data_IF_791365883073
#
_entry.id   IF_791365883073
#
_cell.length_a   1.000
_cell.length_b   1.000
_cell.length_c   1.000
_cell.angle_alpha   90.00
_cell.angle_beta   90.00
_cell.angle_gamma   90.00
#
_symmetry.space_group_name_H-M   'P 1'
#
loop_
_entity.id
_entity.type
_entity.pdbx_description
1 polymer ?
#
# COMPACT_ATOMS: atom_id res chain seq x y z
N UNK A 1 -8.01 -13.47 10.95
CA UNK A 1 -7.40 -12.57 10.89
C UNK A 1 -6.75 -11.75 11.57
N UNK A 2 -6.38 -10.34 11.76
CA UNK A 2 -5.46 -9.96 12.74
C UNK A 2 -7.02 -8.77 13.13
N UNK A 3 -6.89 -8.23 13.79
CA UNK A 3 -8.17 -7.24 14.41
C UNK A 3 -8.40 -6.69 14.00
N UNK A 4 -7.18 -5.48 13.45
CA UNK A 4 -6.56 -4.43 12.80
C UNK A 4 -7.55 -4.85 11.34
N UNK A 5 -6.96 -5.93 10.93
CA UNK A 5 -7.69 -6.56 9.43
C UNK A 5 -9.27 -6.58 9.33
N UNK A 6 -9.27 -6.87 10.21
CA UNK A 6 -11.19 -6.95 10.33
C UNK A 6 -11.85 -5.40 10.58
N UNK A 7 -11.05 -4.57 11.51
CA UNK A 7 -11.95 -3.35 11.17
C UNK A 7 -11.56 -2.50 10.06
N UNK A 8 -10.26 -2.90 9.37
CA UNK A 8 -9.95 -2.30 8.12
C UNK A 8 -11.11 -2.56 6.85
N UNK A 9 -11.24 -4.01 6.86
CA UNK A 9 -11.50 -4.96 5.73
C UNK A 9 -12.97 -4.74 6.14
N UNK A 10 -13.73 -4.12 7.11
CA UNK A 10 -14.86 -3.77 7.31
C UNK A 10 -15.34 -2.46 6.49
N UNK A 11 -14.69 -1.57 7.07
CA UNK A 11 -14.68 -0.52 6.15
C UNK A 11 -14.95 -0.21 4.48
N UNK A 12 -13.57 -1.34 4.09
CA UNK A 12 -13.45 -0.90 2.96
C UNK A 12 -14.11 -1.53 2.07
N UNK A 13 -14.89 -2.55 2.56
CA UNK A 13 -15.73 -3.27 1.95
C UNK A 13 -17.08 -3.00 1.90
N UNK A 14 -17.33 -1.82 3.21
CA UNK A 14 -18.60 -0.70 2.85
C UNK A 14 -18.54 -0.01 2.15
N UNK A 15 -17.41 0.67 1.84
CA UNK A 15 -16.68 1.25 0.78
C UNK A 15 -17.10 1.01 -1.08
N UNK A 16 -16.91 0.01 -0.96
CA UNK A 16 -17.25 -0.82 -2.00
C UNK A 16 -18.63 -1.01 -2.33
N UNK A 17 -19.28 -0.94 -1.32
CA UNK A 17 -20.87 -0.96 -1.79
C UNK A 17 -21.02 0.26 -2.49
N UNK A 18 -20.69 1.08 -1.41
CA UNK A 18 -21.29 2.61 -2.15
C UNK A 18 -20.55 2.88 -3.59
N UNK A 19 -19.48 2.29 -3.96
CA UNK A 19 -19.01 2.42 -4.60
C UNK A 19 -19.43 1.79 -6.02
N UNK A 20 -19.44 0.75 -6.35
CA UNK A 20 -20.54 -0.38 -6.76
C UNK A 20 -22.11 0.42 -7.13
N UNK A 21 -22.77 0.96 -5.92
CA UNK A 21 -23.62 1.22 -6.45
C UNK A 21 -24.06 2.74 -6.94
N UNK A 22 -23.10 3.47 -7.16
CA UNK A 22 -22.68 4.36 -7.55
C UNK A 22 -22.39 4.10 -9.16
N UNK A 23 -21.34 3.51 -9.37
CA UNK A 23 -20.86 2.59 -10.71
C UNK A 23 -22.08 2.34 -11.55
N UNK A 24 -23.41 1.38 -10.61
CA UNK A 24 -24.61 0.50 -11.41
C UNK A 24 -25.28 2.26 -12.12
N UNK A 25 -25.60 3.37 -11.39
CA UNK A 25 -26.08 4.72 -12.06
C UNK A 25 -25.48 4.85 -13.36
N UNK A 26 -23.88 4.84 -12.95
CA UNK A 26 -23.44 5.79 -13.96
C UNK A 26 -23.08 5.05 -15.08
N UNK A 27 -22.84 3.75 -15.19
CA UNK A 27 -22.57 2.33 -16.04
C UNK A 27 -24.07 1.88 -16.66
N UNK A 28 -25.23 1.95 -15.80
CA UNK A 28 -26.03 1.32 -16.21
C UNK A 28 -26.40 -0.19 -16.00
N UNK A 29 -25.64 -1.18 -15.35
CA UNK A 29 -25.30 -2.69 -15.49
C UNK A 29 -25.95 -2.47 -13.80
N UNK A 30 -27.03 -3.67 -14.17
CA UNK A 30 -27.74 -4.35 -13.22
C UNK A 30 -26.64 -5.56 -12.30
N UNK A 31 -26.24 -5.90 -12.25
CA UNK A 31 -24.81 -6.81 -11.72
C UNK A 31 -24.07 -6.01 -10.65
N UNK A 32 -24.48 -4.90 -10.30
CA UNK A 32 -24.16 -4.23 -9.14
C UNK A 32 -25.08 -3.52 -8.00
N UNK A 33 -24.97 -3.81 -6.75
CA UNK A 33 -23.48 -3.91 -6.40
C UNK A 33 -23.83 -5.47 -6.31
N UNK A 34 -22.25 -5.88 -6.94
CA UNK A 34 -22.37 -7.82 -6.37
C UNK A 34 -22.20 -8.31 -4.47
N UNK A 35 -22.23 -7.49 -3.94
CA UNK A 35 -22.76 -7.61 -2.18
C UNK A 35 -23.39 -6.23 -1.86
N UNK A 36 -24.12 -6.27 -0.71
CA UNK A 36 -24.77 -5.33 0.05
C UNK A 36 -23.94 -5.11 1.39
N UNK A 37 -24.52 -4.11 1.68
CA UNK A 37 -24.30 -3.72 3.18
C UNK A 37 -24.65 -4.72 4.43
N UNK A 38 -25.68 -5.50 4.22
CA UNK A 38 -26.26 -6.63 5.23
C UNK A 38 -25.14 -8.11 4.83
N UNK A 39 -25.05 -7.93 3.48
CA UNK A 39 -24.13 -9.05 3.53
C UNK A 39 -22.52 -9.12 4.16
N UNK A 40 -21.88 -8.01 3.86
CA UNK A 40 -20.89 -7.65 4.76
C UNK A 40 -21.15 -7.20 6.18
N UNK A 41 -22.30 -7.09 7.01
CA UNK A 41 -22.26 -7.30 8.21
C UNK A 41 -22.18 -8.93 8.74
N UNK A 42 -23.16 -9.35 7.51
CA UNK A 42 -23.39 -10.67 8.15
C UNK A 42 -22.01 -11.78 7.70
N UNK A 43 -21.14 -11.24 6.84
CA UNK A 43 -19.98 -11.97 6.99
C UNK A 43 -18.73 -11.51 7.91
N UNK A 44 -19.17 -10.21 7.96
CA UNK A 44 -18.09 -9.46 9.30
C UNK A 44 -18.67 -10.39 10.89
N UNK A 45 -19.82 -11.02 10.90
CA UNK A 45 -20.06 -12.07 12.04
C UNK A 45 -19.48 -13.11 12.25
N UNK A 46 -18.96 -13.30 11.39
CA UNK A 46 -18.39 -14.94 10.95
C UNK A 46 -16.69 -14.74 11.06
N UNK A 47 -16.57 -13.60 11.14
CA UNK A 47 -14.98 -13.22 11.66
C UNK A 47 -14.10 -13.29 12.93
N UNK A 48 -13.15 -14.41 12.65
CA UNK A 48 -12.63 -14.49 13.91
C UNK A 48 -11.40 -13.69 14.14
N UNK A 49 -10.69 -13.48 14.65
CA UNK A 49 -9.26 -12.21 14.78
C UNK A 49 -8.58 -12.77 15.81
N UNK A 50 -7.41 -12.71 15.71
CA UNK A 50 -6.33 -13.43 16.11
C UNK A 50 -5.04 -12.72 16.49
N UNK A 51 -4.31 -12.74 17.71
CA UNK A 51 -2.91 -12.23 17.69
C UNK A 51 -1.93 -12.42 16.86
N UNK A 52 -1.03 -11.21 16.78
CA UNK A 52 0.12 -11.64 16.58
C UNK A 52 0.38 -12.70 17.11
N UNK A 53 1.39 -13.34 16.94
CA UNK A 53 2.60 -14.38 17.63
C UNK A 53 2.02 -15.36 18.41
N UNK A 54 0.83 -15.77 18.19
CA UNK A 54 0.28 -16.87 19.19
C UNK A 54 -0.58 -18.28 17.80
N UNK A 55 0.14 -19.19 18.67
CA UNK A 55 -0.42 -19.83 17.81
C UNK A 55 -1.64 -20.96 18.42
N UNK A 56 -2.40 -21.05 17.12
CA UNK A 56 -4.15 -21.09 17.14
C UNK A 56 -4.04 -22.44 16.16
N UNK A 57 -5.34 -23.32 17.26
CA UNK A 57 -5.82 -24.46 16.50
C UNK A 57 -6.68 -23.55 15.51
N UNK A 58 -6.90 -24.82 14.06
CA UNK A 58 -7.70 -24.49 13.26
C UNK A 58 -9.43 -24.28 14.17
N UNK A 59 -9.46 -25.26 15.40
CA UNK A 59 -11.13 -24.17 15.96
C UNK A 59 -10.87 -22.98 16.14
N UNK A 60 -10.30 -22.02 16.65
CA UNK A 60 -9.80 -20.54 16.99
C UNK A 60 -9.37 -20.91 18.22
N UNK A 61 -8.94 -22.27 18.91
CA UNK A 61 -8.40 -22.16 19.98
C UNK A 61 -6.86 -22.60 20.86
N UNK A 62 -6.36 -21.59 21.09
CA UNK A 62 -4.97 -21.37 21.79
C UNK A 62 -4.26 -23.29 21.64
N UNK A 63 -3.38 -23.26 20.72
CA UNK A 63 -2.65 -24.77 20.57
C UNK A 63 -1.23 -24.50 21.45
N UNK A 64 -1.24 -25.74 22.02
CA UNK A 64 0.42 -25.80 22.82
C UNK A 64 1.37 -25.97 21.71
N UNK A 65 2.14 -25.66 22.25
CA UNK A 65 3.60 -25.20 21.96
C UNK A 65 4.45 -26.97 21.35
N UNK A 66 3.93 -28.13 21.68
CA UNK A 66 4.29 -29.22 21.53
C UNK A 66 3.25 -30.53 21.07
N UNK A 67 2.05 -30.10 20.43
CA UNK A 67 1.31 -30.46 19.53
C UNK A 67 1.49 -30.79 18.13
N UNK A 68 2.66 -31.80 17.68
CA UNK A 68 3.13 -31.61 16.48
C UNK A 68 2.38 -32.40 15.13
N UNK A 69 1.31 -32.64 15.45
CA UNK A 69 0.24 -33.23 14.46
C UNK A 69 -0.82 -33.04 14.68
N UNK A 70 -1.41 -31.78 15.02
CA UNK A 70 -2.38 -30.33 14.84
C UNK A 70 -2.37 -29.49 13.58
N UNK A 71 -3.29 -29.37 13.24
CA UNK A 71 -3.10 -27.96 11.83
C UNK A 71 -3.28 -26.89 12.74
N UNK A 72 -2.42 -26.03 13.04
CA UNK A 72 -2.41 -24.99 13.75
C UNK A 72 -1.15 -23.57 12.80
N UNK A 73 -1.69 -22.56 13.28
CA UNK A 73 -1.55 -21.42 12.41
C UNK A 73 -1.01 -20.14 13.29
N UNK A 74 -0.23 -19.49 12.77
CA UNK A 74 0.31 -18.39 13.64
C UNK A 74 0.55 -17.15 12.46
N UNK A 75 0.23 -15.58 13.03
CA UNK A 75 0.50 -14.28 12.16
C UNK A 75 1.67 -14.33 12.65
N UNK A 76 2.25 -13.07 11.72
CA UNK A 76 3.49 -12.57 11.95
C UNK A 76 3.37 -11.54 11.22
N UNK A 77 3.96 -9.92 11.97
CA UNK A 77 3.71 -8.25 11.42
C UNK A 77 4.26 -8.90 9.95
N UNK A 78 3.94 -8.40 9.17
CA UNK A 78 4.11 -8.27 7.66
C UNK A 78 4.64 -6.67 7.45
N UNK A 79 4.73 -5.80 8.12
CA UNK A 79 5.59 -4.37 8.12
C UNK A 79 4.74 -3.60 6.82
N UNK A 80 4.02 -4.03 6.29
CA UNK A 80 3.31 -3.28 4.94
C UNK A 80 2.71 -2.38 4.72
N UNK A 81 1.27 -2.58 5.85
CA UNK A 81 0.58 -2.14 6.05
C UNK A 81 -0.38 -2.07 7.79
N UNK A 82 -0.80 -1.23 8.19
CA UNK A 82 -1.30 -1.66 9.36
C UNK A 82 -2.54 -3.02 9.49
N UNK A 83 -1.78 -3.87 10.10
CA UNK A 83 -2.72 -5.06 10.46
C UNK A 83 -2.27 -6.14 9.19
N UNK A 84 -1.73 -5.72 8.29
CA UNK A 84 -0.65 -6.58 7.36
C UNK A 84 0.10 -7.70 8.11
N UNK A 85 -0.49 -9.60 7.62
CA UNK A 85 0.26 -10.24 8.29
C UNK A 85 0.57 -11.29 7.54
N UNK A 86 1.87 -12.00 7.24
CA UNK A 86 2.32 -13.36 7.09
C UNK A 86 1.56 -14.39 7.83
N UNK A 87 1.39 -15.61 7.51
CA UNK A 87 1.06 -16.87 8.00
C UNK A 87 1.91 -18.01 8.15
N UNK A 88 1.94 -18.27 9.46
CA UNK A 88 2.78 -19.31 9.31
C UNK A 88 1.80 -20.87 9.87
N UNK A 89 1.66 -21.93 8.98
CA UNK A 89 0.81 -22.96 8.49
C UNK A 89 2.14 -24.14 9.58
N UNK A 90 1.45 -24.69 10.33
CA UNK A 90 2.22 -26.06 10.76
C UNK A 90 1.18 -27.07 11.04
N UNK A 91 1.32 -28.55 10.06
CA UNK A 91 0.52 -29.68 10.01
C UNK A 91 1.62 -30.79 9.69
N UNK A 92 1.02 -31.98 9.94
CA UNK A 92 1.90 -33.13 9.52
C UNK A 92 3.59 -33.27 9.58
N UNK A 93 4.10 -32.24 10.82
CA UNK A 93 5.15 -31.97 10.72
C UNK A 93 5.93 -31.19 9.63
N UNK A 94 5.13 -30.68 8.92
CA UNK A 94 5.56 -29.95 7.80
C UNK A 94 5.39 -28.53 8.54
N UNK A 95 6.35 -27.02 7.83
CA UNK A 95 5.83 -25.82 7.95
C UNK A 95 6.18 -25.03 6.26
N UNK A 96 4.52 -23.81 5.93
CA UNK A 96 4.17 -23.36 5.36
C UNK A 96 4.47 -21.90 5.66
N UNK A 97 5.20 -21.47 5.21
CA UNK A 97 5.26 -20.07 5.67
C UNK A 97 4.72 -18.74 4.42
N UNK A 98 3.71 -18.20 4.56
CA UNK A 98 3.09 -16.90 3.64
C UNK A 98 3.17 -15.51 4.13
N UNK A 99 3.91 -14.97 3.06
CA UNK A 99 4.52 -14.23 3.57
C UNK A 99 2.96 -12.90 3.41
N UNK A 100 2.50 -12.74 2.86
CA UNK A 100 1.35 -12.00 2.10
C UNK A 100 2.15 -10.68 1.42
N UNK A 101 1.87 -9.56 1.26
CA UNK A 101 2.53 -8.33 0.86
C UNK A 101 3.60 -7.92 1.72
N UNK A 102 5.08 -7.73 2.09
CA UNK A 102 6.07 -7.80 3.33
C UNK A 102 7.10 -6.77 2.99
N UNK A 103 6.96 -5.96 4.29
CA UNK A 103 8.82 -4.92 3.69
C UNK A 103 9.13 -5.14 5.62
N UNK A 104 10.18 -5.31 5.07
CA UNK A 104 11.89 -5.51 5.79
C UNK A 104 12.82 -4.67 6.16
N UNK A 105 11.97 -3.06 5.70
CA UNK A 105 12.83 -1.49 5.71
C UNK A 105 11.70 -1.21 6.98
N UNK A 106 11.79 -0.39 7.53
CA UNK A 106 11.31 0.90 8.67
C UNK A 106 10.74 1.62 7.35
N UNK A 107 9.13 2.38 7.39
CA UNK A 107 9.01 3.04 6.88
C UNK A 107 8.52 4.36 7.82
N UNK A 108 7.92 5.64 7.37
CA UNK A 108 8.48 6.72 8.23
C UNK A 108 7.05 6.84 9.36
N UNK A 109 6.14 5.47 9.29
CA UNK A 109 5.01 5.46 10.51
C UNK A 109 5.25 3.68 10.67
N UNK A 110 5.26 3.35 9.87
CA UNK A 110 5.56 1.52 10.06
C UNK A 110 6.80 1.31 10.35
N UNK A 111 6.92 0.30 11.78
CA UNK A 111 8.26 -0.48 11.32
C UNK A 111 8.48 -2.21 10.30
N UNK A 112 9.42 -2.29 10.35
CA UNK A 112 9.91 -3.21 9.23
C UNK A 112 9.31 -4.83 9.49
N UNK A 113 8.59 -5.66 9.14
CA UNK A 113 8.39 -7.03 9.32
C UNK A 113 9.10 -7.47 10.46
N UNK A 114 8.34 -8.63 11.06
CA UNK A 114 8.90 -9.22 12.26
C UNK A 114 8.34 -10.53 11.89
N UNK A 115 9.02 -11.08 11.18
CA UNK A 115 8.88 -12.96 10.19
C UNK A 115 9.53 -13.93 11.22
N UNK A 116 8.89 -15.25 10.71
CA UNK A 116 9.97 -16.33 11.83
C UNK A 116 11.24 -16.27 11.13
N UNK A 117 12.17 -16.71 12.06
CA UNK A 117 13.82 -16.93 11.75
C UNK A 117 13.95 -18.27 11.40
N UNK A 118 13.40 -19.15 11.81
CA UNK A 118 13.42 -20.53 12.09
C UNK A 118 13.23 -21.04 10.29
N UNK A 119 13.81 -22.43 10.35
CA UNK A 119 13.54 -23.29 8.84
C UNK A 119 12.19 -23.49 8.52
N UNK A 120 11.85 -23.08 7.69
CA UNK A 120 10.68 -23.71 6.76
C UNK A 120 10.68 -24.25 5.66
N UNK A 121 9.73 -25.88 5.73
CA UNK A 121 10.08 -26.14 4.76
C UNK A 121 8.81 -25.98 3.23
N UNK A 122 7.71 -25.25 3.10
CA UNK A 122 7.55 -24.72 1.94
C UNK A 122 7.38 -22.74 2.53
N UNK A 123 8.19 -21.86 1.30
CA UNK A 123 7.57 -20.55 1.23
C UNK A 123 7.00 -20.14 0.47
N UNK A 124 6.02 -19.59 0.81
CA UNK A 124 5.45 -18.86 -0.14
C UNK A 124 5.25 -17.46 -0.46
N UNK A 125 5.77 -16.72 -1.17
CA UNK A 125 6.51 -15.22 -1.21
C UNK A 125 6.12 -14.44 -2.19
N UNK A 126 5.81 -12.80 -1.98
CA UNK A 126 5.57 -12.18 -2.59
C UNK A 126 6.86 -11.71 -3.70
N UNK A 127 6.68 -11.21 -5.06
CA UNK A 127 7.73 -10.48 -5.90
C UNK A 127 7.55 -9.21 -6.23
N UNK A 128 6.92 -8.43 -5.38
CA UNK A 128 6.26 -7.30 -5.98
C UNK A 128 7.37 -6.21 -6.62
N UNK A 129 8.54 -5.77 -6.01
CA UNK A 129 9.82 -5.66 -6.51
C UNK A 129 11.04 -5.97 -7.26
N UNK A 130 10.34 -7.23 -7.53
CA UNK A 130 11.59 -7.84 -8.47
C UNK A 130 12.12 -7.71 -9.06
N UNK A 131 11.70 -6.67 -10.25
CA UNK A 131 12.63 -6.70 -11.44
C UNK A 131 13.15 -4.95 -11.06
N UNK A 132 12.73 -4.46 -9.68
CA UNK A 132 13.19 -2.80 -9.73
C UNK A 132 14.42 -2.94 -8.26
N UNK A 133 15.66 -2.90 -8.94
CA UNK A 133 16.69 -2.35 -8.51
C UNK A 133 16.50 -1.34 -7.40
N UNK A 134 17.18 -1.10 -6.18
CA UNK A 134 17.64 -0.35 -5.47
C UNK A 134 18.33 0.48 -5.97
N UNK A 135 18.39 1.78 -6.44
CA UNK A 135 19.49 2.17 -6.64
C UNK A 135 20.45 2.45 -5.73
N UNK A 136 22.12 2.63 -6.38
CA UNK A 136 23.29 2.51 -5.37
C UNK A 136 23.26 3.83 -4.79
N UNK A 137 23.46 3.86 -3.35
CA UNK A 137 23.51 5.06 -2.26
C UNK A 137 22.19 5.39 -1.80
N UNK A 138 21.12 4.71 -2.37
CA UNK A 138 19.52 5.27 -1.88
C UNK A 138 19.50 5.19 -0.40
N UNK A 139 18.78 5.75 0.00
CA UNK A 139 18.49 6.29 1.54
C UNK A 139 16.72 6.42 1.68
N UNK A 140 15.94 5.78 2.84
CA UNK A 140 14.79 6.46 2.92
C UNK A 140 15.04 7.86 3.48
N UNK A 141 15.81 8.30 3.82
CA UNK A 141 16.12 9.49 4.52
C UNK A 141 16.16 11.07 3.29
N UNK A 142 17.46 10.13 2.95
CA UNK A 142 17.63 10.99 1.18
C UNK A 142 16.40 10.94 0.47
N UNK A 143 15.49 9.96 0.30
CA UNK A 143 14.67 10.22 -0.21
C UNK A 143 13.33 11.13 -0.03
N UNK A 144 13.57 11.26 1.59
CA UNK A 144 12.21 12.16 2.33
C UNK A 144 12.47 13.60 2.15
N UNK A 145 14.09 13.61 2.27
CA UNK A 145 14.26 14.99 1.72
C UNK A 145 14.51 15.74 0.15
N UNK A 146 14.93 14.80 -0.74
CA UNK A 146 14.15 15.13 -1.64
C UNK A 146 12.85 15.82 -2.21
N UNK A 147 11.63 14.50 -1.58
CA UNK A 147 10.68 14.62 -1.43
C UNK A 147 10.01 16.38 -1.00
N UNK A 148 10.82 16.56 0.34
CA UNK A 148 10.46 17.76 0.68
C UNK A 148 11.03 19.09 0.17
N UNK A 149 12.23 18.82 -0.93
CA UNK A 149 13.22 19.97 -1.66
C UNK A 149 11.95 19.90 -3.03
N UNK A 150 11.27 18.98 -3.38
CA UNK A 150 10.09 18.80 -4.94
C UNK A 150 9.12 19.66 -3.76
N UNK A 151 8.87 19.45 -2.68
CA UNK A 151 7.38 20.53 -2.12
C UNK A 151 7.70 22.12 -2.15
N UNK A 152 9.22 22.02 -1.90
CA UNK A 152 9.33 23.76 -1.31
C UNK A 152 9.85 24.41 -2.79
N UNK A 153 10.31 23.69 -3.80
CA UNK A 153 10.13 24.15 -5.58
C UNK A 153 9.22 24.32 -5.57
N UNK A 154 7.75 23.48 -5.71
CA UNK A 154 6.22 23.58 -5.91
C UNK A 154 5.86 25.06 -5.04
N UNK A 155 6.03 25.36 -3.99
CA UNK A 155 5.54 26.27 -3.23
C UNK A 155 6.15 27.93 -3.89
N UNK A 156 7.75 27.33 -3.78
CA UNK A 156 8.50 28.78 -4.33
C UNK A 156 8.18 29.32 -5.56
N UNK A 157 7.80 28.50 -6.47
CA UNK A 157 6.87 28.83 -7.89
C UNK A 157 5.66 29.59 -7.38
N UNK A 158 4.71 29.82 -6.54
CA UNK A 158 3.66 29.91 -6.06
C UNK A 158 2.89 28.94 -6.89
N UNK A 159 3.23 27.33 -6.66
CA UNK A 159 2.30 26.65 -7.18
C UNK A 159 1.36 25.82 -6.13
N UNK A 160 1.06 24.55 -5.86
CA UNK A 160 0.65 23.82 -4.88
C UNK A 160 0.74 21.96 -5.34
N UNK A 161 0.88 21.18 -5.02
CA UNK A 161 1.18 20.21 -5.03
C UNK A 161 -0.29 19.06 -5.19
N UNK A 162 -0.03 18.15 -6.11
CA UNK A 162 -1.03 16.97 -5.48
C UNK A 162 -0.16 15.49 -5.61
N UNK A 163 -0.29 14.78 -4.50
CA UNK A 163 0.15 13.38 -4.60
C UNK A 163 -0.97 12.43 -4.69
N UNK A 164 -0.92 12.12 -5.70
CA UNK A 164 -1.64 10.72 -6.15
C UNK A 164 -1.36 9.29 -4.76
N UNK A 165 -1.97 9.12 -4.11
CA UNK A 165 -2.22 8.07 -2.61
C UNK A 165 -3.12 6.94 -2.74
N UNK A 166 -2.86 5.92 -2.04
CA UNK A 166 -3.90 5.12 -1.69
C UNK A 166 -4.71 4.98 -0.80
N UNK A 167 -5.80 4.76 -0.36
CA UNK A 167 -6.29 5.07 0.89
C UNK A 167 -5.82 5.19 2.27
N UNK A 168 -5.59 3.23 2.48
CA UNK A 168 -4.68 2.62 3.20
C UNK A 168 -3.44 2.86 2.57
N UNK A 169 -2.43 3.03 4.08
CA UNK A 169 -1.18 3.04 3.94
C UNK A 169 -0.54 4.24 3.67
N UNK A 170 -0.83 4.72 1.94
CA UNK A 170 0.26 5.47 1.41
C UNK A 170 -0.41 7.15 2.23
N UNK A 171 -1.64 7.14 2.35
CA UNK A 171 -1.85 8.73 2.81
C UNK A 171 -1.09 8.25 4.25
N UNK A 172 -1.28 7.76 5.12
CA UNK A 172 -0.93 7.81 6.20
C UNK A 172 0.81 7.78 6.26
N UNK A 173 1.19 7.29 5.61
CA UNK A 173 2.75 7.45 5.39
C UNK A 173 3.22 8.91 5.12
N UNK A 174 2.63 9.08 4.32
CA UNK A 174 2.61 10.67 3.58
C UNK A 174 2.75 11.93 4.69
N UNK A 175 1.25 11.59 5.13
CA UNK A 175 0.98 12.40 6.65
C UNK A 175 2.06 12.57 7.64
N UNK A 176 3.01 11.32 8.14
CA UNK A 176 3.90 10.78 9.11
C UNK A 176 5.01 11.57 8.26
N UNK A 177 5.41 11.33 7.19
CA UNK A 177 6.41 12.25 6.41
C UNK A 177 6.26 13.70 6.56
N UNK A 178 5.16 14.19 6.50
CA UNK A 178 4.56 15.50 6.32
C UNK A 178 4.72 16.28 7.88
N UNK A 179 4.34 15.25 8.83
CA UNK A 179 4.52 16.11 10.33
C UNK A 179 6.24 15.74 10.51
N UNK A 180 7.08 15.15 10.11
CA UNK A 180 8.45 14.81 9.88
C UNK A 180 8.93 15.82 9.61
N UNK A 181 8.80 16.66 8.55
CA UNK A 181 9.55 17.88 7.75
C UNK A 181 8.84 19.17 8.13
N UNK A 182 7.39 19.51 8.84
CA UNK A 182 7.73 20.18 9.97
C UNK A 182 8.15 20.34 11.05
N UNK A 183 8.34 19.32 11.96
CA UNK A 183 8.85 18.78 13.11
C UNK A 183 10.60 19.16 12.99
N UNK A 184 11.12 18.95 11.64
CA UNK A 184 12.39 18.93 11.49
C UNK A 184 12.82 20.31 10.48
N UNK A 185 11.77 21.30 10.00
CA UNK A 185 11.94 22.08 9.60
C UNK A 185 12.12 22.61 8.12
N UNK A 186 11.95 21.28 7.33
CA UNK A 186 12.31 21.00 6.26
C UNK A 186 11.44 21.74 5.20
N UNK A 187 9.99 22.17 6.00
CA UNK A 187 9.16 23.12 5.67
C UNK A 187 8.08 23.75 6.51
N UNK A 188 7.86 24.66 6.01
CA UNK A 188 7.17 25.43 6.17
C UNK A 188 5.76 24.95 6.90
N UNK A 189 5.25 25.74 7.47
CA UNK A 189 3.18 25.39 7.97
C UNK A 189 2.60 25.36 6.93
N UNK A 190 2.05 24.13 6.41
CA UNK A 190 0.93 25.02 5.04
C UNK A 190 -0.25 23.49 5.16
N UNK A 191 -1.58 23.82 4.35
CA UNK A 191 -2.80 22.95 4.57
C UNK A 191 -2.32 21.58 4.14
N UNK A 192 -3.22 20.82 4.14
CA UNK A 192 -2.93 19.21 3.94
C UNK A 192 -4.45 18.88 4.00
N UNK A 193 -4.85 18.40 2.58
CA UNK A 193 -5.86 17.91 1.93
C UNK A 193 -6.20 16.44 1.76
N UNK A 194 -7.22 15.44 2.41
CA UNK A 194 -7.10 13.97 2.02
C UNK A 194 -8.24 13.77 1.85
N UNK A 195 -8.73 12.65 1.21
CA UNK A 195 -9.88 12.03 0.62
C UNK A 195 -10.63 11.55 1.80
N UNK A 196 -12.10 11.80 1.76
CA UNK A 196 -12.80 10.70 3.15
C UNK A 196 -12.70 9.29 3.30
N UNK A 197 -12.59 8.60 2.43
CA UNK A 197 -12.09 7.57 3.25
C UNK A 197 -10.20 7.01 3.42
N UNK A 198 -9.40 7.97 3.02
CA UNK A 198 -8.53 8.29 3.70
C UNK A 198 -7.89 8.36 4.67
N UNK A 199 -9.27 9.57 5.44
CA UNK A 199 -9.74 10.32 7.04
C UNK A 199 -10.44 8.68 7.90
N UNK A 200 -11.27 7.97 7.22
CA UNK A 200 -11.42 6.95 7.88
C UNK A 200 -10.18 5.96 8.35
N UNK A 201 -9.37 5.73 6.95
CA UNK A 201 -8.21 4.76 7.48
C UNK A 201 -7.32 5.41 8.59
N UNK A 202 -6.73 6.90 8.51
CA UNK A 202 -6.39 7.20 9.06
C UNK A 202 -6.47 7.34 10.82
N UNK A 203 -7.99 7.28 10.63
CA UNK A 203 -9.06 7.19 12.31
C UNK A 203 -8.36 5.73 12.98
N UNK A 204 -8.41 5.00 12.02
CA UNK A 204 -8.30 3.57 12.10
C UNK A 204 -6.48 3.39 12.69
N UNK A 205 -5.87 3.89 11.85
CA UNK A 205 -4.54 4.19 12.65
C UNK A 205 -4.57 4.76 13.80
N UNK A 206 -5.23 5.82 14.11
CA UNK A 206 -5.10 6.69 15.24
C UNK A 206 -5.80 6.03 16.54
N UNK A 207 -6.59 4.94 16.20
CA UNK A 207 -7.28 4.62 17.33
C UNK A 207 -6.26 3.30 17.94
N UNK A 208 -5.53 2.54 16.94
CA UNK A 208 -4.59 1.58 17.23
C UNK A 208 -2.84 1.72 17.20
N UNK A 209 -3.07 3.25 17.69
CA UNK A 209 -1.41 4.27 17.74
C UNK A 209 -0.65 3.46 18.79
N UNK A 210 -1.17 3.27 20.02
CA UNK A 210 -0.87 2.40 21.47
C UNK A 210 -0.55 0.97 21.65
N UNK A 211 -1.41 0.29 20.27
CA UNK A 211 -1.01 -1.35 20.01
C UNK A 211 -0.42 -1.69 18.99
N UNK A 212 0.42 -0.42 17.95
CA UNK A 212 1.06 -1.18 16.89
C UNK A 212 2.37 -0.68 16.80
N UNK A 213 3.44 -1.43 16.34
CA UNK A 213 4.56 -1.32 16.53
C UNK A 213 4.60 0.04 15.41
N UNK A 214 5.19 0.90 15.99
CA UNK A 214 5.08 2.43 14.83
C UNK A 214 6.76 2.70 15.42
N UNK A 215 7.54 3.81 14.32
CA UNK A 215 8.67 4.48 13.77
C UNK A 215 8.12 5.91 14.79
N UNK A 216 6.87 6.16 15.19
CA UNK A 216 6.49 7.57 16.01
C UNK A 216 5.60 7.28 16.70
N UNK A 217 5.79 6.59 17.79
CA UNK A 217 5.29 5.68 19.09
C UNK A 217 4.27 6.73 19.69
N UNK A 218 2.92 6.09 19.45
CA UNK A 218 1.47 7.20 19.87
C UNK A 218 1.19 8.10 19.07
N UNK A 219 2.52 8.29 17.49
CA UNK A 219 1.43 9.81 16.82
C UNK A 219 -0.24 9.54 16.60
N UNK A 220 -0.39 10.86 16.58
CA UNK A 220 -2.19 10.84 16.58
C UNK A 220 -1.92 11.44 15.33
N UNK A 221 -2.22 10.76 13.95
CA UNK A 221 -2.02 12.06 12.49
C UNK A 221 -2.87 12.52 12.58
N UNK A 222 -4.33 12.16 12.90
CA UNK A 222 -5.35 13.58 12.21
C UNK A 222 -5.13 14.97 13.30
N UNK A 223 -4.99 14.64 14.65
CA UNK A 223 -4.11 15.50 15.56
C UNK A 223 -3.42 16.41 15.39
N UNK A 224 -1.76 15.54 14.63
CA UNK A 224 -0.77 16.19 14.44
C UNK A 224 -0.48 17.13 13.30
N UNK A 225 -1.08 16.42 12.08
CA UNK A 225 -1.49 17.53 11.05
C UNK A 225 -2.58 18.04 10.61
N UNK A 226 -3.90 17.62 11.15
CA UNK A 226 -4.67 18.15 11.32
C UNK A 226 -5.43 18.82 9.68
N UNK A 227 -5.84 17.33 9.22
CA UNK A 227 -5.92 17.75 7.66
C UNK A 227 -7.08 18.16 7.14
N UNK A 228 -7.45 18.73 6.11
CA UNK A 228 -8.60 18.94 5.51
C UNK A 228 -9.17 18.32 4.78
N UNK A 229 -10.73 17.37 4.80
CA UNK A 229 -10.93 16.09 4.01
C UNK A 229 -11.74 16.71 3.66
N UNK A 230 -11.80 16.61 2.41
CA UNK A 230 -12.41 16.49 0.74
C UNK A 230 -13.30 15.09 0.49
N UNK A 231 -14.47 15.29 0.04
CA UNK A 231 -15.93 14.30 -0.56
C UNK A 231 -15.64 15.01 -1.62
N UNK A 232 -16.88 14.05 -2.42
CA UNK A 232 -17.47 14.19 -3.74
C UNK A 232 -18.26 15.37 -4.36
N UNK A 233 -18.62 15.78 -2.99
CA UNK A 233 -19.35 16.84 -2.86
C UNK A 233 -18.63 18.52 -2.87
N UNK A 234 -17.75 18.28 -1.72
CA UNK A 234 -16.68 19.56 -1.30
C UNK A 234 -15.41 19.57 -2.62
N UNK A 235 -15.19 18.73 -3.43
CA UNK A 235 -14.21 18.76 -4.29
C UNK A 235 -14.59 19.57 -5.43
N UNK A 236 -15.43 20.08 -5.70
CA UNK A 236 -15.68 21.08 -6.89
C UNK A 236 -15.87 22.70 -6.14
N UNK A 237 -15.83 22.49 -5.13
CA UNK A 237 -15.76 23.88 -4.27
C UNK A 237 -14.63 24.39 -3.66
N UNK A 238 -13.57 22.99 -4.03
CA UNK A 238 -12.07 23.13 -3.30
C UNK A 238 -11.13 23.94 -4.54
N UNK A 239 -11.49 24.83 -4.41
CA UNK A 239 -10.15 25.56 -5.24
C UNK A 239 -8.59 25.44 -5.18
N UNK A 240 -7.91 25.24 -5.95
CA UNK A 240 -6.43 25.21 -6.53
C UNK A 240 -5.95 26.28 -5.53
N UNK A 241 -5.02 26.41 -5.11
CA UNK A 241 -4.40 27.46 -4.11
C UNK A 241 -2.80 26.93 -3.69
N UNK A 242 -2.06 28.12 -4.10
CA UNK A 242 -0.30 28.08 -3.88
C UNK A 242 -0.38 27.51 -2.31
N UNK A 243 0.63 26.88 -2.04
CA UNK A 243 1.22 26.45 -0.68
C UNK A 243 0.69 25.39 -0.04
N UNK A 244 -0.24 24.20 -0.92
CA UNK A 244 -0.61 23.45 0.23
C UNK A 244 -0.55 22.09 -0.94
N UNK A 245 -0.70 20.93 -0.21
CA UNK A 245 -0.34 19.79 -0.48
C UNK A 245 -2.12 19.15 -0.67
N UNK A 246 -2.52 18.49 -1.51
CA UNK A 246 -3.54 17.62 -2.07
C UNK A 246 -3.16 16.35 -1.54
N UNK A 247 -2.84 15.19 -1.06
CA UNK A 247 -2.72 13.95 -0.88
C UNK A 247 -4.09 12.98 -0.91
N UNK A 248 -4.52 12.71 -2.71
CA UNK A 248 -5.65 12.43 -2.83
C UNK A 248 -5.82 10.64 -2.72
N UNK A 249 -6.71 10.10 -2.97
CA UNK A 249 -6.79 9.11 -3.37
C UNK A 249 -8.35 8.80 -4.77
N UNK A 250 -8.00 8.02 -6.11
CA UNK A 250 -7.36 6.66 -5.96
C UNK A 250 -5.44 6.94 -6.39
N UNK A 251 -4.54 6.02 -5.78
CA UNK A 251 -3.46 5.95 -6.09
C UNK A 251 -3.07 5.94 -7.94
N UNK A 252 -4.06 4.97 -8.10
CA UNK A 252 -4.45 4.72 -9.96
C UNK A 252 -4.61 6.01 -10.79
N UNK A 253 -5.24 7.26 -10.24
CA UNK A 253 -6.13 8.33 -10.59
C UNK A 253 -6.68 7.75 -11.74
N UNK A 254 -7.80 6.84 -11.04
CA UNK A 254 -9.27 6.03 -12.03
C UNK A 254 -10.00 7.35 -12.47
N UNK A 255 -10.85 7.13 -13.31
CA UNK A 255 -11.68 8.86 -13.91
C UNK A 255 -12.47 8.63 -12.37
N UNK A 256 -13.26 9.52 -12.07
CA UNK A 256 -14.20 10.57 -10.99
C UNK A 256 -13.53 10.37 -9.73
N UNK A 257 -12.32 9.87 -9.58
CA UNK A 257 -11.68 9.81 -8.48
C UNK A 257 -11.51 11.26 -8.32
N UNK A 258 -11.22 11.73 -6.59
CA UNK A 258 -10.93 13.05 -6.38
C UNK A 258 -9.25 13.32 -6.69
N UNK A 259 -8.18 12.09 -6.78
CA UNK A 259 -7.25 12.74 -7.58
C UNK A 259 -6.81 12.76 -9.00
N UNK A 260 -7.97 11.91 -9.55
CA UNK A 260 -7.96 12.61 -11.16
C UNK A 260 -8.47 13.57 -11.60
N UNK A 261 -9.45 13.89 -10.87
CA UNK A 261 -10.38 15.41 -11.21
C UNK A 261 -9.36 16.68 -10.05
N UNK A 262 -8.02 16.50 -9.49
CA UNK A 262 -7.47 17.56 -9.20
C UNK A 262 -6.39 17.40 -9.99
N UNK A 263 -5.77 16.11 -10.47
CA UNK A 263 -4.59 16.25 -11.57
C UNK A 263 -5.43 16.74 -13.18
N UNK A 264 -6.21 16.71 -13.35
CA UNK A 264 -6.76 17.36 -14.79
C UNK A 264 -6.86 18.94 -13.96
N UNK A 265 -7.18 19.48 -13.22
CA UNK A 265 -7.26 20.89 -13.00
C UNK A 265 -5.58 21.57 -12.64
N UNK A 266 -4.47 20.61 -12.50
CA UNK A 266 -3.42 21.11 -12.37
C UNK A 266 -1.88 20.65 -12.96
N UNK A 267 -2.71 19.51 -14.24
CA UNK A 267 -2.02 19.21 -15.49
C UNK A 267 -0.99 20.68 -16.49
N UNK A 268 -1.86 21.25 -16.99
CA UNK A 268 -2.03 22.57 -17.52
C UNK A 268 -0.86 23.64 -17.35
N UNK A 269 -0.62 23.89 -15.39
CA UNK A 269 -0.15 24.88 -15.03
C UNK A 269 1.59 24.36 -14.73
N UNK A 270 2.20 25.59 -15.07
CA UNK A 270 3.75 24.79 -15.07
C UNK A 270 4.24 25.53 -13.12
N UNK A 271 3.28 26.31 -12.87
CA UNK A 271 3.59 26.27 -11.46
C UNK A 271 3.46 25.01 -10.12
N UNK A 272 2.44 24.14 -10.95
CA UNK A 272 2.16 23.12 -9.94
C UNK A 272 2.70 21.96 -10.04
N UNK A 273 2.64 20.86 -8.88
CA UNK A 273 3.58 19.80 -9.26
C UNK A 273 2.58 18.48 -8.92
N UNK A 274 2.99 17.44 -9.52
CA UNK A 274 2.43 16.03 -9.35
C UNK A 274 3.23 14.97 -8.83
N UNK A 275 3.60 14.98 -7.52
CA UNK A 275 4.57 13.84 -6.96
C UNK A 275 3.88 12.54 -6.67
N UNK A 276 4.61 11.59 -7.70
CA UNK A 276 4.37 10.12 -7.09
C UNK A 276 5.29 9.46 -6.15
N UNK A 277 4.42 9.16 -5.11
CA UNK A 277 5.10 8.48 -3.98
C UNK A 277 4.55 6.76 -4.08
N UNK A 278 4.68 6.33 -5.03
CA UNK A 278 3.96 4.80 -4.62
C UNK A 278 3.78 4.25 -6.29
N UNK A 279 3.60 2.97 -6.17
CA UNK A 279 3.44 1.73 -7.63
C UNK A 279 2.08 3.06 -8.21
N UNK A 280 2.27 2.87 -9.72
CA UNK A 280 1.01 3.22 -9.90
C UNK A 280 1.29 2.15 -11.68
N UNK A 281 0.29 1.48 -11.79
CA UNK A 281 0.03 0.76 -12.69
C UNK A 281 0.51 1.37 -14.03
N UNK A 282 1.21 0.73 -15.33
CA UNK A 282 1.58 1.77 -16.14
C UNK A 282 0.11 2.08 -17.23
N UNK A 283 -0.52 1.46 -17.31
CA UNK A 283 -1.83 1.22 -17.69
C UNK A 283 -3.30 2.44 -17.30
N UNK A 284 -2.77 2.59 -15.90
CA UNK A 284 -3.59 3.94 -15.52
C UNK A 284 -3.50 4.88 -15.48
N UNK A 285 -4.13 5.92 -15.40
CA UNK A 285 -3.97 7.08 -16.04
C UNK A 285 -3.11 7.93 -14.82
N UNK A 286 -2.56 7.28 -13.80
CA UNK A 286 -1.62 7.76 -12.92
C UNK A 286 0.10 7.27 -13.70
N UNK A 287 -0.01 6.18 -14.21
CA UNK A 287 1.14 5.67 -14.67
C UNK A 287 1.34 5.82 -16.21
N UNK A 288 0.46 6.63 -16.95
CA UNK A 288 0.41 7.35 -18.11
C UNK A 288 0.86 9.08 -18.14
N UNK A 289 0.38 8.97 -16.48
CA UNK A 289 1.02 10.73 -16.40
C UNK A 289 2.29 10.78 -16.01
N UNK A 290 2.68 9.68 -15.39
CA UNK A 290 4.17 9.36 -14.50
C UNK A 290 4.84 9.26 -15.63
N UNK A 291 4.95 8.77 -16.50
CA UNK A 291 5.81 8.72 -17.93
C UNK A 291 5.62 9.79 -19.11
N UNK A 292 4.93 10.98 -18.76
CA UNK A 292 4.71 11.55 -19.75
C UNK A 292 5.54 12.62 -19.63
N UNK A 293 5.91 13.07 -20.86
CA UNK A 293 7.36 14.56 -20.48
C UNK A 293 6.43 15.82 -21.40
N UNK A 294 6.77 17.07 -20.71
CA UNK A 294 6.41 18.09 -20.86
C UNK A 294 6.12 18.22 -22.12
N UNK A 295 4.96 19.10 -22.81
CA UNK A 295 4.36 19.19 -23.66
C UNK A 295 3.48 17.48 -24.28
N UNK A 296 3.29 17.08 -23.53
CA UNK A 296 2.43 15.47 -24.18
C UNK A 296 1.31 16.08 -23.61
N UNK A 297 0.20 15.66 -24.93
CA UNK A 297 -1.34 15.68 -24.51
C UNK A 297 -1.82 14.21 -24.09
N UNK A 298 -2.28 14.32 -23.02
CA UNK A 298 -2.85 12.73 -22.35
C UNK A 298 -4.10 13.09 -21.98
N UNK A 299 -5.16 11.87 -22.20
CA UNK A 299 -5.94 12.02 -21.48
C UNK A 299 -6.73 11.54 -20.37
N UNK A 300 -6.34 12.08 -18.95
CA UNK A 300 -6.74 11.52 -17.60
C UNK A 300 -8.03 10.66 -17.58
N UNK A 301 -9.20 11.54 -18.03
CA UNK A 301 -10.31 10.47 -18.40
C UNK A 301 -10.72 10.28 -19.30
N UNK A 302 -11.26 9.28 -20.49
CA UNK A 302 -11.98 8.93 -21.35
C UNK A 302 -12.90 9.56 -21.85
N UNK A 303 -14.02 10.49 -21.06
CA UNK A 303 -15.03 11.03 -21.47
C UNK A 303 -14.40 12.08 -21.45
N UNK A 304 -13.23 13.28 -21.59
CA UNK A 304 -12.50 14.22 -21.10
C UNK A 304 -11.44 14.48 -22.64
N UNK A 305 -11.43 15.77 -23.67
CA UNK A 305 -10.64 16.11 -24.12
C UNK A 305 -9.47 16.14 -23.29
N UNK A 306 -8.07 15.55 -23.89
CA UNK A 306 -6.67 15.30 -23.93
C UNK A 306 -5.96 17.04 -23.62
N UNK A 307 -5.45 16.86 -22.13
CA UNK A 307 -4.76 18.10 -21.58
C UNK A 307 -3.20 18.21 -21.85
N UNK A 308 -2.77 19.04 -22.08
CA UNK A 308 -1.06 19.53 -22.35
C UNK A 308 -0.55 19.25 -20.90
N UNK A 309 0.55 18.42 -20.54
CA UNK A 309 1.28 18.09 -19.83
C UNK A 309 2.59 19.53 -19.23
N UNK A 310 1.98 20.49 -18.40
CA UNK A 310 3.08 21.26 -18.31
C UNK A 310 3.25 21.69 -16.82
N UNK A 311 2.90 20.80 -15.36
CA UNK A 311 2.95 20.47 -14.78
C UNK A 311 4.39 19.89 -14.58
N UNK A 312 5.04 20.14 -13.29
CA UNK A 312 6.19 19.41 -12.51
C UNK A 312 5.90 17.91 -12.59
N UNK A 313 6.84 16.61 -12.68
CA UNK A 313 5.87 15.64 -12.64
C UNK A 313 7.54 14.83 -11.76
N UNK A 314 7.10 14.62 -10.25
CA UNK A 314 8.04 13.96 -9.99
C UNK A 314 8.08 12.38 -9.38
N UNK A 315 9.11 11.71 -9.31
CA UNK A 315 8.91 10.24 -8.77
C UNK A 315 9.90 9.73 -7.67
N UNK A 316 9.46 8.99 -6.46
CA UNK A 316 9.93 8.62 -5.84
C UNK A 316 9.67 7.25 -4.93
N UNK A 317 10.60 6.45 -4.49
CA UNK A 317 10.74 5.94 -4.56
C UNK A 317 10.62 5.28 -2.45
N UNK A 318 9.25 5.31 -2.47
CA UNK A 318 8.58 4.93 -1.08
C UNK A 318 7.61 3.79 -0.94
N UNK A 319 7.99 2.90 -1.66
CA UNK A 319 7.03 1.36 -1.84
C UNK A 319 7.13 0.88 0.02
N UNK A 320 5.65 0.86 -0.26
CA UNK A 320 5.91 -0.49 1.32
C UNK A 320 6.22 -2.22 0.63
N UNK A 321 6.79 -2.56 -0.38
CA UNK A 321 6.90 -3.64 -0.81
C UNK A 321 8.54 -3.90 0.10
N UNK A 322 8.91 -5.17 0.05
CA UNK A 322 10.13 -5.43 0.29
C UNK A 322 10.98 -5.29 -1.07
N UNK A 323 12.50 -4.93 -0.59
CA UNK A 323 13.45 -4.68 -2.28
C UNK A 323 13.49 -5.87 -2.48
N UNK A 324 13.99 -6.10 -3.64
CA UNK A 324 13.91 -7.54 -4.15
C UNK A 324 15.27 -8.30 -3.46
N UNK A 325 16.42 -7.10 -3.27
CA UNK A 325 17.25 -7.73 -2.49
C UNK A 325 16.80 -8.49 -0.81
N UNK A 326 16.30 -7.65 -0.18
CA UNK A 326 15.74 -8.42 1.09
C UNK A 326 14.54 -9.64 1.11
N UNK A 327 14.10 -9.84 -0.09
CA UNK A 327 13.44 -11.12 -0.52
C UNK A 327 13.91 -12.28 -0.51
N UNK A 328 15.06 -11.87 -1.39
CA UNK A 328 16.07 -13.48 -1.65
C UNK A 328 16.86 -13.30 -0.44
N UNK A 329 17.55 -12.48 0.45
CA UNK A 329 17.97 -12.62 2.14
C UNK A 329 17.14 -13.13 3.10
N UNK A 330 16.30 -12.95 2.83
CA UNK A 330 14.71 -13.92 3.71
C UNK A 330 14.76 -15.08 3.48
N UNK A 331 14.39 -15.57 1.96
CA UNK A 331 14.55 -16.92 1.71
C UNK A 331 15.78 -17.51 1.60
N UNK A 332 16.74 -17.22 1.51
CA UNK A 332 18.33 -17.85 2.07
C UNK A 332 18.32 -17.96 3.47
N UNK A 333 17.69 -17.28 4.50
CA UNK A 333 18.00 -17.35 5.68
C UNK A 333 17.46 -18.24 6.32
N UNK A 334 15.84 -18.30 5.77
CA UNK A 334 15.04 -19.71 5.83
C UNK A 334 15.36 -21.27 5.40
N UNK A 335 16.12 -21.17 4.16
CA UNK A 335 16.65 -22.13 3.21
C UNK A 335 15.28 -23.28 3.63
N UNK A 336 14.21 -23.22 2.37
CA UNK A 336 13.43 -23.71 2.49
C UNK A 336 13.44 -24.52 1.33
N UNK A 337 12.60 -26.08 1.48
CA UNK A 337 13.04 -27.19 0.60
C UNK A 337 12.22 -26.62 -0.69
N UNK A 338 10.84 -25.75 -0.79
CA UNK A 338 10.01 -25.34 -1.64
C UNK A 338 10.24 -23.84 -1.76
N UNK A 339 9.80 -23.18 -2.70
CA UNK A 339 9.59 -21.76 -2.71
C UNK A 339 8.45 -21.28 -4.06
N UNK A 340 7.12 -20.84 -3.51
CA UNK A 340 6.08 -20.49 -4.37
C UNK A 340 6.33 -18.93 -4.67
N UNK A 341 6.85 -18.55 -5.74
CA UNK A 341 6.41 -17.35 -6.39
C UNK A 341 4.96 -16.99 -6.83
N UNK A 342 4.28 -15.85 -5.69
CA UNK A 342 3.46 -14.94 -6.03
C UNK A 342 3.43 -13.56 -5.66
N UNK A 343 1.97 -12.82 -6.38
CA UNK A 343 2.09 -11.63 -6.40
C UNK A 343 3.19 -10.25 -6.86
N UNK A 344 3.68 -10.95 -8.00
CA UNK A 344 4.59 -10.28 -9.06
C UNK A 344 4.25 -9.74 -10.07
N UNK A 345 4.36 -8.91 -11.02
CA UNK A 345 4.67 -8.88 -12.71
C UNK A 345 5.50 -9.69 -13.28
N UNK A 346 5.05 -10.02 -14.72
CA UNK A 346 6.15 -11.49 -15.25
C UNK A 346 7.17 -10.93 -14.91
N UNK A 347 7.91 -9.95 -15.44
CA UNK A 347 9.07 -9.48 -14.97
C UNK A 347 10.13 -9.56 -13.82
N UNK A 348 8.64 -9.54 -12.67
CA UNK A 348 9.82 -9.16 -11.68
C UNK A 348 9.71 -10.67 -10.58
N UNK A 349 8.78 -11.53 -10.97
CA UNK A 349 8.80 -12.73 -10.59
C UNK A 349 10.27 -13.69 -11.52
N UNK A 350 9.81 -13.38 -12.81
CA UNK A 350 11.24 -13.80 -13.10
C UNK A 350 12.79 -13.73 -12.69
N UNK A 351 12.67 -12.46 -11.98
CA UNK A 351 14.21 -11.90 -12.03
C UNK A 351 14.36 -12.64 -10.71
N UNK A 352 12.91 -12.49 -10.00
CA UNK A 352 13.41 -13.41 -8.18
C UNK A 352 14.05 -14.90 -8.65
N UNK A 353 12.64 -15.50 -9.39
CA UNK A 353 12.96 -17.09 -9.51
C UNK A 353 14.15 -17.57 -10.55
N UNK A 354 14.96 -16.55 -11.24
CA UNK A 354 16.55 -16.77 -11.73
C UNK A 354 17.38 -16.66 -10.92
N UNK A 355 17.24 -15.55 -9.23
CA UNK A 355 18.11 -15.37 -8.75
C UNK A 355 18.35 -16.41 -7.67
N UNK A 356 16.87 -16.76 -7.23
CA UNK A 356 16.99 -17.92 -5.95
C UNK A 356 17.04 -19.24 -6.33
N UNK A 357 17.00 -19.45 -7.82
CA UNK A 357 17.86 -20.86 -9.11
C UNK A 357 19.03 -21.22 -7.87
N UNK A 358 19.89 -20.02 -8.20
CA UNK A 358 21.18 -19.61 -8.28
C UNK A 358 21.99 -19.90 -6.97
N UNK A 359 21.45 -19.00 -6.00
CA UNK A 359 21.60 -18.53 -4.63
C UNK A 359 21.20 -19.59 -3.63
N UNK A 360 19.63 -20.46 -3.88
CA UNK A 360 19.67 -21.53 -2.87
C UNK A 360 18.86 -22.45 -4.38
N UNK A 361 20.21 -23.51 -5.06
CA UNK A 361 20.34 -24.22 -5.68
C UNK A 361 19.72 -25.88 -5.33
N UNK A 362 19.80 -25.74 -3.79
CA UNK A 362 18.68 -27.21 -3.06
C UNK A 362 17.02 -26.78 -2.70
N UNK A 363 16.84 -25.94 -3.80
CA UNK A 363 15.35 -25.31 -3.47
C UNK A 363 14.59 -25.80 -4.72
N UNK A 364 13.56 -26.06 -4.58
CA UNK A 364 12.34 -26.11 -5.82
C UNK A 364 12.21 -24.95 -5.80
N UNK A 365 11.88 -24.18 -6.73
CA UNK A 365 11.57 -22.63 -7.39
C UNK A 365 10.34 -22.76 -8.01
N UNK A 366 8.86 -22.62 -8.00
CA UNK A 366 7.87 -23.30 -7.98
C UNK A 366 6.62 -21.22 -8.94
N UNK A 367 6.58 -21.28 -9.49
CA UNK A 367 5.60 -20.26 -10.01
C UNK A 367 4.22 -20.67 -10.72
N UNK A 368 3.40 -20.49 -10.02
CA UNK A 368 1.77 -21.05 -10.19
C UNK A 368 1.13 -20.69 -11.28
N UNK A 369 0.79 -21.70 -12.54
CA UNK A 369 -0.46 -20.78 -13.41
C UNK A 369 -1.50 -20.32 -12.07
N UNK A 370 -2.90 -19.20 -12.82
CA UNK A 370 -3.44 -19.18 -11.72
C UNK A 370 -4.54 -20.48 -12.46
N UNK A 371 -5.44 -20.72 -11.24
CA UNK A 371 -5.92 -22.08 -11.00
C UNK A 371 -5.90 -22.92 -11.40
N UNK A 372 -4.36 -23.46 -11.46
CA UNK A 372 -4.13 -24.61 -11.28
C UNK A 372 -3.69 -25.19 -10.02
N UNK A 373 -4.07 -26.49 -9.14
CA UNK A 373 -3.65 -26.84 -8.61
C UNK A 373 -2.29 -27.61 -8.07
N UNK A 374 -1.95 -27.26 -7.28
CA UNK A 374 -0.59 -27.72 -7.38
C UNK A 374 -0.01 -28.61 -5.47
N UNK A 375 0.00 -29.85 -5.86
CA UNK A 375 0.75 -30.58 -4.92
C UNK A 375 2.19 -29.97 -4.47
N UNK A 376 2.01 -29.34 -2.67
CA UNK A 376 3.34 -28.87 -2.29
C UNK A 376 3.92 -29.65 -1.21
#
# INVERSE_FOLDING_TARGET
MTEITAEIGNTLLHNSVNVMTRQREEIGTMLYPLFTHRETDRASDLWQWCPLRQRISISGERAPERETDALTFEFFDAGHVLGSAGILLRAEGRTVFYTGDVNFDDQTIMEAAIFPEEKIDILIMECTRGDHATPAGWTRAGEEHRLAEAVDRAFTRGGCVLIPVFALGKTQEALAMFYKFRRERLLPEFPIYIGGLSSKMTDIYDRRASMTRRQLARLQLMEKTAPFVLNGQTIHDAAVRAGRIYALSSGMMTPKTLSNTFARRLIENPQHSILFVGYADPLSPAGVLRSAQPGDEIALDPDEPPQRVRCHIEQFQFSAHASRESLIEYAKRLSPKKIVLVHGDPSAVAWVRAKLIVDLPQAEVIVPAPGIELEL
#
